data_IF_010351901701
#
_entry.id   IF_010351901701
#
_cell.length_a   1.000
_cell.length_b   1.000
_cell.length_c   1.000
_cell.angle_alpha   90.00
_cell.angle_beta   90.00
_cell.angle_gamma   90.00
#
_symmetry.space_group_name_H-M   'P 1'
#
loop_
_entity.id
_entity.type
_entity.pdbx_description
1 polymer ?
#
# COMPACT_ATOMS: atom_id res chain seq x y z
N UNK A 1 -27.96 31.72 5.73
CA UNK A 1 -27.15 31.37 6.82
C UNK A 1 -26.68 29.86 6.64
N UNK A 2 -25.46 29.76 7.08
CA UNK A 2 -25.00 28.28 7.14
C UNK A 2 -24.73 27.71 8.13
N UNK A 3 -25.01 26.32 8.12
CA UNK A 3 -25.03 25.61 9.32
C UNK A 3 -24.05 24.12 9.28
N UNK A 4 -23.06 23.77 10.02
CA UNK A 4 -22.65 23.34 10.42
C UNK A 4 -22.98 21.43 9.82
N UNK A 5 -22.19 20.86 9.10
CA UNK A 5 -22.68 19.41 8.28
C UNK A 5 -21.44 18.59 8.43
N UNK A 6 -21.83 17.00 8.92
CA UNK A 6 -20.86 16.57 9.10
C UNK A 6 -20.66 15.80 7.09
N UNK A 7 -19.29 16.04 7.55
CA UNK A 7 -18.43 14.70 5.84
C UNK A 7 -16.97 14.61 6.26
N UNK A 8 -16.15 14.45 7.10
CA UNK A 8 -15.25 13.80 7.42
C UNK A 8 -14.88 12.17 7.09
N UNK A 9 -15.66 11.83 7.81
CA UNK A 9 -15.87 9.96 7.69
C UNK A 9 -15.91 9.75 5.91
N UNK A 10 -17.01 10.45 5.29
CA UNK A 10 -16.92 10.25 4.06
C UNK A 10 -15.64 10.51 3.18
N UNK A 11 -15.15 11.92 3.89
CA UNK A 11 -13.79 12.36 2.97
C UNK A 11 -13.19 11.39 3.23
N UNK A 12 -12.25 10.79 4.24
CA UNK A 12 -11.72 10.24 4.74
C UNK A 12 -11.76 8.56 4.31
N UNK A 13 -13.29 7.81 3.59
CA UNK A 13 -13.05 7.16 3.23
C UNK A 13 -12.98 6.97 1.56
N UNK A 14 -13.24 8.40 1.18
CA UNK A 14 -12.81 8.72 -0.25
C UNK A 14 -11.63 8.72 -0.50
N UNK A 15 -10.54 9.38 0.35
CA UNK A 15 -9.24 9.06 0.06
C UNK A 15 -8.98 8.06 0.41
N UNK A 16 -8.98 6.88 0.85
CA UNK A 16 -8.35 5.73 1.15
C UNK A 16 -9.06 5.22 -0.34
N UNK A 17 -10.16 5.54 -0.87
CA UNK A 17 -10.42 4.99 -2.16
C UNK A 17 -9.48 5.03 -3.35
N UNK A 18 -9.42 6.07 -3.37
CA UNK A 18 -8.92 7.22 -4.23
C UNK A 18 -6.94 6.45 -4.04
N UNK A 19 -6.18 6.85 -2.81
CA UNK A 19 -5.43 6.07 -2.72
C UNK A 19 -5.23 4.30 -3.24
N UNK A 20 -6.12 3.74 -2.78
CA UNK A 20 -6.07 2.48 -3.50
C UNK A 20 -5.85 2.22 -4.62
N UNK A 21 -7.21 3.00 -5.44
CA UNK A 21 -7.16 3.13 -7.11
C UNK A 21 -5.48 3.30 -7.83
N UNK A 22 -5.04 4.53 -7.05
CA UNK A 22 -3.87 4.93 -7.22
C UNK A 22 -2.96 3.40 -7.39
N UNK A 23 -2.78 3.33 -6.55
CA UNK A 23 -1.78 2.40 -5.61
C UNK A 23 -1.94 1.54 -6.94
N UNK A 24 -2.72 0.73 -7.61
CA UNK A 24 -3.85 -0.42 -8.42
C UNK A 24 -3.10 -0.26 -9.83
N UNK A 25 -3.12 1.47 -10.28
CA UNK A 25 -2.88 1.75 -11.54
C UNK A 25 -3.25 0.97 -12.62
N UNK A 26 -2.59 1.01 -13.50
CA UNK A 26 -3.25 0.49 -15.01
C UNK A 26 -3.45 -0.67 -14.71
N UNK A 27 -4.89 -1.41 -15.02
CA UNK A 27 -5.66 -2.78 -14.73
C UNK A 27 -5.16 -3.38 -15.92
N UNK A 28 -4.91 -3.10 -17.21
CA UNK A 28 -3.81 -3.79 -18.34
C UNK A 28 -2.48 -4.36 -18.05
N UNK A 29 -2.13 -3.47 -16.72
CA UNK A 29 -1.03 -4.41 -16.28
C UNK A 29 -0.79 -5.48 -15.25
N UNK A 30 -0.23 -6.62 -15.31
CA UNK A 30 -0.51 -7.51 -14.21
C UNK A 30 -0.33 -6.97 -13.01
N UNK A 31 -1.05 -7.37 -11.70
CA UNK A 31 -0.51 -6.72 -10.47
C UNK A 31 0.23 -7.28 -10.45
N UNK A 32 1.43 -6.60 -9.08
CA UNK A 32 2.81 -7.45 -9.00
C UNK A 32 2.17 -8.25 -7.62
N UNK A 33 3.08 -9.44 -7.57
CA UNK A 33 2.77 -10.51 -6.85
C UNK A 33 3.84 -10.58 -5.72
N UNK A 34 3.82 -10.85 -4.77
CA UNK A 34 5.09 -10.99 -3.46
C UNK A 34 6.03 -11.48 -3.94
N UNK A 35 6.08 -12.86 -4.27
CA UNK A 35 7.14 -13.73 -4.82
C UNK A 35 7.97 -13.08 -6.00
N UNK A 36 7.63 -12.02 -6.48
CA UNK A 36 8.43 -11.07 -7.58
C UNK A 36 9.19 -9.88 -6.78
N UNK A 37 8.16 -9.63 -5.39
CA UNK A 37 9.44 -8.27 -4.80
C UNK A 37 10.00 -9.16 -4.21
N UNK A 38 9.86 -10.72 -3.26
CA UNK A 38 10.88 -11.15 -2.61
C UNK A 38 12.12 -11.50 -3.17
N UNK A 39 11.74 -11.88 -4.75
CA UNK A 39 12.87 -12.65 -5.63
C UNK A 39 14.15 -11.22 -6.54
N UNK A 40 12.73 -10.29 -6.84
CA UNK A 40 13.89 -9.23 -7.74
C UNK A 40 13.62 -8.15 -7.11
N UNK A 41 13.13 -7.82 -5.84
CA UNK A 41 13.37 -6.41 -5.02
C UNK A 41 13.87 -6.87 -3.10
N UNK A 42 14.78 -8.00 -4.00
CA UNK A 42 15.38 -7.86 -2.53
C UNK A 42 16.14 -7.39 -1.54
N UNK A 43 17.16 -6.43 -2.13
CA UNK A 43 17.47 -5.08 -1.39
C UNK A 43 16.04 -4.11 -0.78
N UNK A 44 15.44 -4.07 -1.37
CA UNK A 44 14.23 -3.11 -0.61
C UNK A 44 13.09 -4.09 0.65
N UNK A 45 12.90 -5.37 0.58
CA UNK A 45 12.66 -6.84 1.68
C UNK A 45 13.57 -6.68 2.58
N UNK A 46 15.02 -6.43 2.29
CA UNK A 46 15.73 -6.75 3.40
C UNK A 46 15.90 -5.18 4.50
N UNK A 47 15.77 -4.07 3.69
CA UNK A 47 15.42 -3.05 4.49
C UNK A 47 14.13 -2.79 5.02
N UNK A 48 13.34 -3.24 4.49
CA UNK A 48 12.51 -2.98 5.55
C UNK A 48 11.97 -3.82 6.58
N UNK A 49 12.87 -4.91 6.00
CA UNK A 49 12.76 -6.21 7.38
C UNK A 49 13.73 -5.36 8.42
N UNK A 50 14.77 -4.74 8.33
CA UNK A 50 15.71 -4.40 9.24
C UNK A 50 14.51 -2.78 9.66
N UNK A 51 14.38 -2.04 9.25
CA UNK A 51 14.21 -0.42 9.72
C UNK A 51 12.41 -1.35 10.61
N UNK A 52 11.84 -2.05 9.47
CA UNK A 52 10.61 -2.70 10.81
C UNK A 52 10.88 -3.52 11.86
N UNK A 53 12.52 -3.63 11.94
CA UNK A 53 12.19 -4.92 13.51
C UNK A 53 11.54 -6.24 13.32
N UNK A 54 11.30 -6.85 11.92
CA UNK A 54 10.34 -8.01 12.08
C UNK A 54 10.81 -8.83 10.38
N UNK A 55 11.75 -9.71 10.91
CA UNK A 55 12.50 -11.55 10.12
C UNK A 55 11.27 -11.80 9.44
N UNK A 56 10.55 -11.18 8.47
CA UNK A 56 9.52 -11.74 7.39
C UNK A 56 9.51 -11.44 6.25
N UNK A 57 9.67 -12.37 5.07
CA UNK A 57 10.15 -11.70 3.58
C UNK A 57 9.14 -11.61 3.06
N UNK A 58 7.87 -12.23 3.26
CA UNK A 58 6.41 -12.01 2.55
C UNK A 58 5.61 -10.65 2.99
N UNK A 59 6.02 -10.56 4.90
CA UNK A 59 5.58 -9.71 5.26
C UNK A 59 5.72 -8.21 5.34
N UNK A 60 7.79 -8.41 4.95
CA UNK A 60 7.83 -7.10 4.47
C UNK A 60 7.69 -7.01 2.82
N UNK A 61 7.52 -7.78 2.02
CA UNK A 61 6.88 -8.01 0.55
C UNK A 61 5.69 -7.34 0.78
N UNK A 62 4.70 -7.61 1.30
CA UNK A 62 2.84 -7.52 1.55
C UNK A 62 3.12 -5.84 1.91
N UNK A 63 3.84 -5.06 3.40
CA UNK A 63 4.15 -4.46 3.32
C UNK A 63 4.65 -2.93 2.10
N UNK A 64 5.75 -3.54 1.42
CA UNK A 64 5.88 -3.00 -0.61
C UNK A 64 4.65 -2.43 -0.97
N UNK A 65 4.08 -3.58 -1.58
CA UNK A 65 2.79 -3.49 -2.06
C UNK A 65 1.35 -2.74 -1.24
N UNK A 66 1.65 -2.69 -0.37
CA UNK A 66 0.64 -1.42 0.85
C UNK A 66 1.24 -0.07 1.03
N UNK A 67 1.81 0.31 0.84
CA UNK A 67 2.71 1.46 1.38
C UNK A 67 2.49 2.43 0.25
#
# INVERSE_FOLDING_TARGET
MYVAVKGGEAAIANAHRLLADRRRGDRSVPALRLDQIVEQLALGVDRVMSEGSLYDRELAALAIVQA
#
